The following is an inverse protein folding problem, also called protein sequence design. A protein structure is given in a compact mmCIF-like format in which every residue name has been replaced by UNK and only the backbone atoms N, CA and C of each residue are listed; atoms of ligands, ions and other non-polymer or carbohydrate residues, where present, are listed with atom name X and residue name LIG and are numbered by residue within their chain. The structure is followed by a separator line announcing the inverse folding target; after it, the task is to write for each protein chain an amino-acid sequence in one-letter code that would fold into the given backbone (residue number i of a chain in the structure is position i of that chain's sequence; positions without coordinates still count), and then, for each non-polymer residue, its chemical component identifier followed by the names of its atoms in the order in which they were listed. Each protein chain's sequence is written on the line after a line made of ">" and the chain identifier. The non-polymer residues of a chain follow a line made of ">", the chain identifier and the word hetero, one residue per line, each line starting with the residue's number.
data_IF_126683707111
#
_entry.id   IF_126683707111
#
_cell.length_a   1.000
_cell.length_b   1.000
_cell.length_c   1.000
_cell.angle_alpha   90.00
_cell.angle_beta   90.00
_cell.angle_gamma   90.00
#
_symmetry.space_group_name_H-M   'P 1'
#
loop_
_entity.id
_entity.type
_entity.pdbx_description
1 polymer ?
#
# COMPACT_ATOMS: atom_id res chain seq x y z
N UNK A 1 20.14 -1.32 5.15
CA UNK A 1 19.20 -0.94 6.26
C UNK A 1 18.32 -1.87 6.38
N UNK A 2 17.87 -2.61 7.13
CA UNK A 2 16.31 -3.20 7.30
C UNK A 2 15.36 -2.84 6.59
N UNK A 3 14.58 -3.02 5.26
CA UNK A 3 13.40 -2.86 4.71
C UNK A 3 12.39 -3.64 5.91
N UNK A 4 11.73 -2.84 6.74
CA UNK A 4 11.15 -3.53 7.59
C UNK A 4 9.90 -4.18 6.86
N UNK A 5 8.59 -4.84 7.76
CA UNK A 5 7.99 -5.65 7.63
C UNK A 5 6.46 -4.87 6.22
N UNK A 6 6.85 -4.13 5.45
CA UNK A 6 6.41 -3.68 4.36
C UNK A 6 7.43 -4.13 3.11
N UNK A 7 6.40 -4.51 2.20
CA UNK A 7 6.73 -5.12 0.76
C UNK A 7 7.75 -3.78 0.20
N UNK A 8 8.79 -4.58 -0.10
CA UNK A 8 9.92 -3.47 -1.12
C UNK A 8 9.34 -3.12 -2.31
N UNK A 9 10.27 -1.92 -2.99
CA UNK A 9 9.92 -1.80 -4.45
C UNK A 9 9.88 -3.37 -5.55
N UNK A 10 11.19 -3.61 -5.29
CA UNK A 10 11.37 -5.00 -6.23
C UNK A 10 10.38 -5.64 -5.78
N UNK A 11 9.70 -6.24 -4.49
CA UNK A 11 8.42 -7.34 -4.54
C UNK A 11 6.97 -6.87 -4.94
N UNK A 12 7.14 -5.32 -4.93
CA UNK A 12 5.96 -4.96 -5.23
C UNK A 12 6.04 -5.13 -7.18
N UNK A 13 7.41 -4.86 -7.54
CA UNK A 13 7.42 -4.91 -9.50
C UNK A 13 7.20 -6.73 -9.04
N UNK A 14 7.98 -7.69 -8.58
CA UNK A 14 7.67 -9.19 -8.87
C UNK A 14 6.28 -9.59 -9.06
N UNK A 15 5.03 -8.77 -7.64
CA UNK A 15 3.70 -9.13 -7.64
C UNK A 15 2.59 -8.49 -9.00
N UNK A 16 3.30 -7.22 -9.41
CA UNK A 16 2.17 -6.77 -10.44
C UNK A 16 2.97 -7.40 -11.56
N UNK A 17 3.61 -8.37 -12.36
CA UNK A 17 3.91 -8.56 -13.43
C UNK A 17 4.15 -7.51 -14.22
N UNK A 18 2.70 -7.89 -14.99
CA UNK A 18 3.11 -6.87 -16.65
C UNK A 18 2.07 -5.92 -16.26
N UNK A 19 2.77 -4.74 -16.90
CA UNK A 19 2.24 -3.11 -16.79
C UNK A 19 3.15 -2.12 -15.78
N UNK A 20 4.16 -2.99 -14.86
CA UNK A 20 4.39 -2.14 -13.76
C UNK A 20 5.34 -0.95 -14.37
N UNK A 21 4.98 0.11 -13.52
CA UNK A 21 5.75 1.33 -13.70
C UNK A 21 7.23 1.01 -13.42
N UNK A 22 8.09 2.06 -14.54
CA UNK A 22 9.31 2.24 -13.98
C UNK A 22 9.79 2.72 -12.96
N UNK A 23 10.80 1.88 -12.67
CA UNK A 23 11.49 2.28 -10.60
C UNK A 23 11.27 3.13 -10.51
N UNK A 24 11.60 4.26 -11.32
CA UNK A 24 11.63 5.71 -10.33
C UNK A 24 10.10 6.01 -10.01
N UNK A 25 9.53 6.09 -10.60
CA UNK A 25 7.70 6.44 -10.63
C UNK A 25 6.92 5.06 -9.96
N UNK A 26 7.42 3.96 -10.13
CA UNK A 26 6.91 3.09 -9.07
C UNK A 26 7.91 3.35 -7.63
N UNK A 27 8.43 3.53 -7.46
CA UNK A 27 9.46 3.96 -6.15
C UNK A 27 8.82 5.13 -5.64
N UNK A 28 8.48 5.85 -6.38
CA UNK A 28 7.47 7.31 -5.50
C UNK A 28 5.93 6.67 -5.34
N UNK A 29 5.46 6.13 -5.91
CA UNK A 29 3.75 5.55 -5.73
C UNK A 29 4.00 3.95 -4.47
N UNK A 30 5.07 3.67 -4.47
CA UNK A 30 5.24 2.71 -3.25
C UNK A 30 5.09 3.55 -1.94
N UNK A 31 6.45 4.22 -2.16
CA UNK A 31 6.51 5.75 -0.79
C UNK A 31 5.32 6.19 -0.57
N UNK A 32 4.54 6.36 -1.29
CA UNK A 32 3.66 6.92 -0.82
C UNK A 32 2.35 6.29 -0.77
N UNK A 33 1.47 4.99 -0.74
CA UNK A 33 1.09 4.25 -1.01
C UNK A 33 1.33 3.41 0.75
N UNK A 34 3.04 3.49 0.89
CA UNK A 34 3.18 2.82 2.26
C UNK A 34 2.64 4.14 3.39
N UNK A 35 3.23 5.62 3.35
CA UNK A 35 2.82 6.55 3.96
C UNK A 35 1.69 6.95 4.04
N UNK A 36 0.56 6.37 3.39
CA UNK A 36 -1.01 6.61 3.46
C UNK A 36 -1.67 5.56 4.31
N UNK A 37 -0.67 4.45 3.93
CA UNK A 37 -1.39 2.91 4.54
C UNK A 37 -0.69 3.20 6.38
N UNK A 38 0.20 3.52 6.28
CA UNK A 38 0.77 3.81 7.78
C UNK A 38 0.09 4.57 8.75
N UNK A 39 -0.74 6.28 7.81
CA UNK A 39 -1.47 6.72 8.36
C UNK A 39 -2.72 6.41 9.21
N UNK A 40 -3.19 5.46 7.98
CA UNK A 40 -4.76 4.53 8.81
C UNK A 40 -4.77 3.75 9.47
N UNK A 41 -3.65 2.74 9.51
CA UNK A 41 -3.55 1.52 10.26
C UNK A 41 -3.56 2.02 11.67
N UNK A 42 -4.48 0.76 12.43
CA UNK A 42 -4.38 1.14 13.60
C UNK A 42 -3.32 0.61 14.81
N UNK A 43 -2.54 -0.28 14.37
CA UNK A 43 -1.50 -0.69 14.74
C UNK A 43 0.18 -0.57 13.91
N UNK A 44 0.95 0.00 13.97
CA UNK A 44 2.52 -0.09 13.19
C UNK A 44 2.54 -1.22 12.92
N UNK A 45 2.67 -1.97 11.56
CA UNK A 45 3.54 -2.92 11.37
C UNK A 45 4.68 -3.48 11.63
N UNK A 46 5.55 -2.40 12.22
CA UNK A 46 6.64 -2.68 12.40
C UNK A 46 6.79 -3.21 13.90
N UNK A 47 5.88 -3.56 14.73
CA UNK A 47 5.21 -3.65 16.02
C UNK A 47 5.00 -5.14 16.14
N UNK A 48 4.45 -6.16 15.13
CA UNK A 48 3.62 -7.13 14.95
C UNK A 48 4.98 -7.81 15.23
N UNK A 49 4.61 -8.79 15.85
CA UNK A 49 5.63 -10.10 15.35
C UNK A 49 4.79 -11.28 14.53
N UNK A 50 6.00 -11.84 13.73
CA UNK A 50 5.90 -12.48 12.35
C UNK A 50 6.07 -13.93 12.45
N UNK A 51 6.70 -14.51 14.49
CA UNK A 51 6.09 -16.05 14.59
C UNK A 51 4.84 -15.77 14.83
N UNK A 52 3.71 -15.01 15.41
CA UNK A 52 2.72 -15.56 15.77
C UNK A 52 1.77 -15.27 14.52
N UNK A 53 0.69 -16.10 14.97
CA UNK A 53 0.11 -16.53 13.39
C UNK A 53 -1.46 -15.59 13.15
N UNK A 54 -1.60 -15.15 14.14
CA UNK A 54 -2.50 -13.96 14.27
C UNK A 54 -2.48 -12.76 13.04
N UNK A 55 -0.87 -12.24 14.07
CA UNK A 55 -0.04 -11.37 13.60
C UNK A 55 0.17 -11.29 12.19
N UNK A 56 0.33 -13.09 11.92
CA UNK A 56 0.99 -13.02 10.48
C UNK A 56 0.09 -12.47 9.29
N UNK A 57 -1.20 -13.02 9.81
CA UNK A 57 -2.41 -13.08 8.76
C UNK A 57 -2.79 -11.33 8.90
N UNK A 58 -2.38 -10.60 9.94
CA UNK A 58 -2.33 -8.79 10.08
C UNK A 58 -0.78 -8.58 8.77
N UNK A 59 0.00 -8.56 9.42
CA UNK A 59 1.23 -8.67 7.89
C UNK A 59 1.17 -8.86 6.68
N UNK A 60 0.16 -10.54 6.30
CA UNK A 60 -0.33 -10.17 5.09
C UNK A 60 -1.70 -9.64 4.40
N UNK A 61 -2.48 -8.75 5.51
CA UNK A 61 -3.56 -7.60 5.08
C UNK A 61 -2.92 -6.65 5.09
N UNK A 62 -1.61 -5.75 5.41
CA UNK A 62 -0.57 -5.18 5.56
C UNK A 62 -0.54 -4.89 4.48
N UNK A 63 0.59 -6.06 3.67
CA UNK A 63 0.55 -6.61 2.23
C UNK A 63 0.42 -5.72 1.17
N UNK A 64 -1.05 -6.68 1.13
CA UNK A 64 -2.16 -6.64 -0.12
C UNK A 64 -2.16 -5.10 0.14
N UNK A 65 -2.96 -4.39 1.41
CA UNK A 65 -3.28 -2.92 1.80
C UNK A 65 -2.35 -2.11 0.97
N UNK A 66 -1.16 -2.21 0.63
CA UNK A 66 -0.16 -1.31 0.56
C UNK A 66 0.07 -1.90 -0.96
N UNK A 67 0.07 -3.03 -1.69
CA UNK A 67 -0.31 -3.57 -3.09
C UNK A 67 -1.11 -2.85 -3.65
N UNK A 68 -2.45 -2.72 -3.28
CA UNK A 68 -3.78 -2.07 -3.55
C UNK A 68 -3.41 -0.43 -3.97
N UNK A 69 -3.39 0.04 -2.87
CA UNK A 69 -2.78 1.38 -2.72
C UNK A 69 -2.25 1.91 -4.12
N UNK A 70 -0.81 1.54 -4.02
CA UNK A 70 0.13 1.78 -5.16
C UNK A 70 -0.08 1.03 -6.38
N UNK A 71 -1.52 0.44 -7.11
CA UNK A 71 -1.77 0.01 -7.94
C UNK A 71 -2.79 1.43 -7.93
N UNK A 72 -3.61 1.71 -7.10
CA UNK A 72 -4.52 2.57 -7.20
C UNK A 72 -3.61 4.15 -7.36
N UNK A 73 -3.05 4.03 -6.45
CA UNK A 73 -2.04 5.93 -6.54
C UNK A 73 -1.66 5.24 -8.14
N UNK A 74 -0.74 4.76 -8.66
CA UNK A 74 -0.59 4.81 -10.09
C UNK A 74 -1.95 4.80 -11.37
N UNK A 75 -3.15 4.51 -11.04
CA UNK A 75 -3.88 4.83 -12.22
C UNK A 75 -4.46 5.96 -11.89
N UNK A 76 -4.77 6.27 -10.71
CA UNK A 76 -5.18 7.91 -10.52
C UNK A 76 -4.46 8.78 -11.02
N UNK A 77 -2.99 8.84 -11.15
CA UNK A 77 -1.91 9.04 -11.76
C UNK A 77 -2.11 9.40 -13.37
N UNK A 78 -2.81 8.43 -13.67
CA UNK A 78 -2.95 8.23 -15.53
C UNK A 78 -3.96 9.15 -15.46
N UNK A 79 -5.35 9.21 -14.88
CA UNK A 79 -6.58 9.83 -15.46
C UNK A 79 -6.41 11.51 -15.05
N UNK A 80 -6.43 12.64 -15.54
CA UNK A 80 -6.68 13.78 -15.87
C UNK A 80 -7.64 13.72 -14.91
N UNK A 81 -7.88 15.10 -14.24
CA UNK A 81 -9.24 15.50 -13.46
C UNK A 81 -10.81 15.08 -14.56
N UNK A 82 -10.19 15.80 -15.94
CA UNK A 82 -11.30 15.56 -16.56
C UNK A 82 -11.73 13.73 -17.63
N UNK A 83 -11.29 13.24 -16.81
CA UNK A 83 -11.19 11.76 -17.01
C UNK A 83 -10.52 11.51 -19.01
N UNK A 84 -9.36 12.70 -19.09
CA UNK A 84 -8.89 12.31 -20.38
C UNK A 84 -7.01 11.70 -19.82
N UNK A 85 -7.02 10.57 -21.17
CA UNK A 85 -5.71 10.11 -20.49
C UNK A 85 -4.54 11.27 -21.24
N UNK A 86 -3.42 12.11 -20.03
CA UNK A 86 -2.68 13.11 -21.12
C UNK A 86 -1.28 12.77 -20.29
N UNK A 87 -0.25 13.37 -21.42
CA UNK A 87 1.27 14.04 -20.98
C UNK A 87 1.14 14.97 -20.03
N UNK A 88 1.42 14.99 -18.97
CA UNK A 88 2.09 15.56 -17.66
C UNK A 88 2.91 15.55 -16.93
N UNK A 89 3.06 16.60 -16.44
CA UNK A 89 4.18 16.08 -15.16
C UNK A 89 3.35 14.90 -14.09
N UNK A 90 4.30 13.99 -13.81
CA UNK A 90 3.75 13.02 -12.55
C UNK A 90 3.55 13.22 -11.51
N UNK A 91 2.07 14.03 -11.16
CA UNK A 91 1.43 14.40 -10.08
C UNK A 91 0.98 13.68 -9.19
N UNK A 92 1.40 13.06 -8.12
CA UNK A 92 1.00 12.11 -7.08
C UNK A 92 0.06 13.09 -6.08
N UNK A 93 -1.42 12.83 -6.71
CA UNK A 93 -2.38 12.98 -5.58
C UNK A 93 -2.67 12.33 -4.74
N UNK A 94 -2.33 12.59 -2.86
CA UNK A 94 -3.17 11.68 -2.14
C UNK A 94 -4.33 11.36 -2.30
N UNK A 95 -4.81 10.40 -2.53
CA UNK A 95 -6.31 10.12 -2.86
C UNK A 95 -6.74 9.53 -1.50
N UNK A 96 -7.87 9.31 -1.04
CA UNK A 96 -8.23 8.95 0.54
C UNK A 96 -8.22 7.79 0.23
N UNK A 97 -7.69 6.64 0.99
CA UNK A 97 -7.59 5.10 1.36
C UNK A 97 -9.21 4.38 0.76
N UNK A 98 -8.76 3.60 -0.53
CA UNK A 98 -10.04 2.99 -0.99
C UNK A 98 -10.37 2.46 0.22
N UNK A 99 -12.37 1.99 0.18
CA UNK A 99 -12.71 1.37 1.59
C UNK A 99 -12.25 -0.29 1.74
N UNK A 100 -11.72 -0.79 0.73
CA UNK A 100 -11.31 -2.34 0.49
C UNK A 100 -9.56 -2.23 1.27
N UNK A 101 -9.03 -1.20 0.84
CA UNK A 101 -7.67 -0.97 1.62
C UNK A 101 -7.97 -0.34 2.88
N UNK A 102 -9.02 0.41 3.54
CA UNK A 102 -9.67 0.60 5.24
C UNK A 102 -9.58 -0.58 6.04
N UNK A 103 -10.64 -1.59 4.82
CA UNK A 103 -10.95 -2.83 5.57
C UNK A 103 -9.61 -3.88 6.08
N UNK A 104 -9.03 -3.50 4.97
CA UNK A 104 -7.85 -4.43 5.19
C UNK A 104 -6.66 -3.84 6.60
N UNK A 105 -6.86 -2.92 6.73
CA UNK A 105 -5.74 -2.03 7.94
C UNK A 105 -6.47 -1.87 8.56
N UNK A 106 -7.77 -2.03 9.09
CA UNK A 106 -8.73 -2.39 10.06
C UNK A 106 -9.57 -2.96 9.57
N UNK A 107 -9.63 -4.48 10.14
CA UNK A 107 -10.76 -5.26 10.03
C UNK A 107 -11.91 -5.06 11.26
N UNK A 108 -12.86 -5.26 11.00
CA UNK A 108 -13.95 -4.62 11.81
C UNK A 108 -14.34 -6.13 13.02
N UNK A 109 -13.26 -6.58 13.02
CA UNK A 109 -14.47 -7.98 13.66
C UNK A 109 -13.10 -8.51 15.08
N UNK A 110 -11.85 -8.38 14.32
CA UNK A 110 -11.26 -8.80 15.89
C UNK A 110 -10.15 -7.52 15.94
N UNK A 111 -10.10 -6.95 17.51
CA UNK A 111 -9.11 -6.59 18.18
C UNK A 111 -8.52 -7.84 18.42
N UNK A 112 -6.92 -7.58 17.85
CA UNK A 112 -5.79 -8.52 18.81
C UNK A 112 -5.83 -8.10 20.29
N UNK A 113 -6.41 -9.16 21.27
CA UNK A 113 -6.52 -9.40 22.51
C UNK A 113 -4.69 -9.07 23.04
N UNK A 114 -4.52 -7.72 22.61
CA UNK A 114 -3.17 -7.18 23.47
C UNK A 114 -3.28 -7.64 25.01
N UNK A 115 -3.03 -8.68 25.68
CA UNK A 115 -2.96 -9.20 26.78
C UNK A 115 -1.45 -9.74 26.78
#
# INVERSE_FOLDING_TARGET
>A
MALGKWLTVEQIEDLWEDDAPSEPKLTMVVRAARSDCRRYAMVPIDTLNDDDEEQGDLIASFHDAQFMQTKNTWNASRVDADGGTGEGDFIVRPFPLDWQVKAKLRPKGGAPAIG
#
